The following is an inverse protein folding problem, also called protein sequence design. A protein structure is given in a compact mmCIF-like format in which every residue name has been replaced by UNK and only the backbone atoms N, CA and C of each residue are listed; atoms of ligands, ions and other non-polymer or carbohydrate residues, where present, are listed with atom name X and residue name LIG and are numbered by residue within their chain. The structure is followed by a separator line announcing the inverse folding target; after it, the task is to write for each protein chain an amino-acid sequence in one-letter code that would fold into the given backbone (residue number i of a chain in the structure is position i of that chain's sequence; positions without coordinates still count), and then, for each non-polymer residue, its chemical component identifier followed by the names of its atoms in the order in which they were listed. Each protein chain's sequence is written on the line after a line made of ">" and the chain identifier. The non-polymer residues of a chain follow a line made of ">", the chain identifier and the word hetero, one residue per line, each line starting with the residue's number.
data_IF_159687906424
#
_entry.id   IF_159687906424
#
_cell.length_a   1.000
_cell.length_b   1.000
_cell.length_c   1.000
_cell.angle_alpha   90.00
_cell.angle_beta   90.00
_cell.angle_gamma   90.00
#
_symmetry.space_group_name_H-M   'P 1'
#
loop_
_entity.id
_entity.type
_entity.pdbx_description
1 polymer ?
#
# COMPACT_ATOMS: atom_id res chain seq x y z
N UNK A 1 34.53 31.68 13.68
CA UNK A 1 33.38 30.94 13.56
C UNK A 1 33.94 29.19 13.07
N UNK A 2 33.89 28.17 13.85
CA UNK A 2 34.09 27.00 13.09
C UNK A 2 33.08 26.80 12.41
N UNK A 3 33.27 26.27 11.19
CA UNK A 3 32.62 25.64 9.62
C UNK A 3 32.20 24.60 10.14
N UNK A 4 30.32 24.82 10.02
CA UNK A 4 29.79 23.64 10.54
C UNK A 4 30.03 22.14 9.15
N UNK A 5 30.33 21.10 10.02
CA UNK A 5 30.97 19.90 9.47
C UNK A 5 30.10 19.55 8.17
N UNK A 6 30.63 19.32 7.34
CA UNK A 6 29.70 18.99 5.68
C UNK A 6 28.45 17.98 6.05
N UNK A 7 28.84 16.65 7.23
CA UNK A 7 27.74 15.78 7.35
C UNK A 7 26.97 16.46 8.27
N UNK A 8 26.97 17.06 9.10
CA UNK A 8 25.96 17.75 10.15
C UNK A 8 25.45 18.74 8.83
N UNK A 9 25.73 19.47 8.32
CA UNK A 9 24.51 20.22 7.36
C UNK A 9 23.92 19.34 6.78
N UNK A 10 24.28 18.17 5.72
CA UNK A 10 23.50 17.39 5.03
C UNK A 10 22.39 16.52 5.96
N UNK A 11 22.72 16.63 7.29
CA UNK A 11 21.57 15.80 8.33
C UNK A 11 20.85 17.26 8.32
N UNK A 12 20.58 18.49 8.80
CA UNK A 12 20.11 18.66 8.70
C UNK A 12 19.48 19.52 7.74
N UNK A 13 20.00 19.42 6.41
CA UNK A 13 18.55 19.84 4.96
C UNK A 13 17.86 18.39 5.06
N UNK A 14 18.18 17.36 5.55
CA UNK A 14 17.43 16.23 5.16
C UNK A 14 16.33 16.46 6.43
N UNK A 15 16.78 16.98 7.17
CA UNK A 15 15.39 17.18 8.38
C UNK A 15 14.36 18.21 7.86
N UNK A 16 14.89 18.95 6.62
CA UNK A 16 14.05 20.05 6.24
C UNK A 16 13.74 19.80 5.03
N UNK A 17 13.77 18.55 4.37
CA UNK A 17 13.04 17.97 3.44
C UNK A 17 11.72 17.92 2.98
N UNK A 18 10.89 18.15 4.16
CA UNK A 18 9.59 18.04 4.60
C UNK A 18 8.62 20.20 4.10
N UNK A 19 10.07 20.78 4.68
CA UNK A 19 9.98 22.49 4.49
C UNK A 19 10.56 22.74 2.84
N UNK A 20 10.02 22.68 2.16
CA UNK A 20 10.49 23.12 1.07
C UNK A 20 11.27 24.59 1.29
N UNK A 21 10.01 25.52 1.24
CA UNK A 21 10.51 26.73 1.23
C UNK A 21 11.67 27.29 2.19
N UNK A 22 12.10 26.87 3.53
CA UNK A 22 13.18 26.50 4.27
C UNK A 22 14.27 26.01 3.26
N UNK A 23 14.18 25.25 2.39
CA UNK A 23 15.66 24.50 1.62
C UNK A 23 15.72 25.31 0.56
N UNK A 24 14.46 26.05 -0.22
CA UNK A 24 14.86 26.94 -1.14
C UNK A 24 15.62 28.13 -0.41
N UNK A 25 15.37 28.78 0.29
CA UNK A 25 15.97 29.67 1.15
C UNK A 25 17.16 29.26 1.31
N UNK A 26 17.98 28.55 1.85
CA UNK A 26 19.51 27.85 1.92
C UNK A 26 19.64 27.73 0.52
N UNK A 27 19.28 27.46 -0.69
CA UNK A 27 20.10 28.01 -1.76
C UNK A 27 20.76 29.19 -2.24
N UNK A 28 20.37 29.98 -0.71
CA UNK A 28 21.16 31.74 -1.34
C UNK A 28 21.79 32.24 -0.33
N UNK A 29 22.12 31.14 0.95
CA UNK A 29 23.07 31.09 1.53
C UNK A 29 24.36 31.84 1.11
N UNK A 30 25.00 30.57 0.56
CA UNK A 30 26.26 30.33 -0.40
C UNK A 30 26.57 29.61 -1.20
N UNK A 31 27.46 29.29 -1.95
CA UNK A 31 27.53 27.93 -2.78
C UNK A 31 28.29 26.41 -1.97
N UNK A 32 28.55 26.68 -1.21
CA UNK A 32 28.27 25.61 -0.27
C UNK A 32 27.32 24.67 0.09
N UNK A 33 26.47 25.75 0.65
CA UNK A 33 25.13 25.14 0.91
C UNK A 33 24.30 24.76 -0.28
N UNK A 34 24.51 25.69 -1.61
CA UNK A 34 23.54 25.24 -2.68
C UNK A 34 23.98 24.18 -2.98
N UNK A 35 25.32 24.01 -3.52
CA UNK A 35 26.06 22.38 -3.72
C UNK A 35 25.33 21.43 -3.09
N UNK A 36 25.06 21.40 -1.65
CA UNK A 36 24.27 20.59 -1.12
C UNK A 36 22.90 20.71 -1.25
N UNK A 37 21.95 21.33 -0.85
CA UNK A 37 21.10 21.38 -1.25
C UNK A 37 20.13 21.35 -2.34
N UNK A 38 20.69 21.59 -3.66
CA UNK A 38 20.30 21.26 -4.74
C UNK A 38 20.33 19.70 -5.40
N UNK A 39 21.01 18.51 -4.61
CA UNK A 39 20.75 17.35 -4.46
C UNK A 39 19.21 16.90 -3.36
N UNK A 40 19.92 17.37 -2.98
CA UNK A 40 18.58 17.23 -1.86
C UNK A 40 16.91 17.19 -2.75
N UNK A 41 16.96 18.87 -3.64
CA UNK A 41 15.60 18.89 -3.92
C UNK A 41 15.30 18.13 -5.16
N UNK A 42 16.68 18.20 -5.16
CA UNK A 42 16.47 17.58 -7.06
C UNK A 42 15.99 15.61 -6.50
N UNK A 43 16.34 15.10 -5.86
CA UNK A 43 15.58 13.45 -5.72
C UNK A 43 14.48 13.46 -5.64
N UNK A 44 13.50 14.30 -4.95
CA UNK A 44 12.21 14.38 -5.11
C UNK A 44 11.36 15.57 -5.97
N UNK A 45 12.00 15.85 -7.13
CA UNK A 45 11.69 17.05 -8.09
C UNK A 45 10.37 16.43 -9.05
N UNK A 46 10.29 14.53 -8.93
CA UNK A 46 8.73 14.56 -9.29
C UNK A 46 7.76 14.21 -8.46
N UNK A 47 7.95 14.54 -7.30
CA UNK A 47 6.89 14.37 -6.40
C UNK A 47 5.90 15.72 -6.13
N UNK A 48 6.01 16.80 -6.93
CA UNK A 48 5.43 17.82 -6.84
C UNK A 48 4.59 18.11 -8.48
N UNK A 49 4.11 19.14 -8.87
CA UNK A 49 3.53 19.55 -10.12
C UNK A 49 4.88 19.80 -10.84
N UNK A 50 4.88 19.28 -12.02
CA UNK A 50 5.69 19.67 -12.96
C UNK A 50 5.29 20.70 -14.21
N UNK A 51 5.64 21.79 -14.02
CA UNK A 51 5.33 22.92 -14.74
C UNK A 51 6.15 23.02 -15.78
N UNK A 52 5.90 24.00 -16.49
CA UNK A 52 6.40 24.57 -17.71
C UNK A 52 7.96 24.81 -17.95
N UNK A 53 8.27 25.60 -16.63
CA UNK A 53 10.13 25.59 -16.19
C UNK A 53 10.82 24.27 -15.86
N UNK A 54 10.01 23.65 -14.81
CA UNK A 54 10.76 22.39 -14.66
C UNK A 54 10.78 21.46 -15.69
N UNK A 55 9.73 21.24 -16.92
CA UNK A 55 9.75 20.41 -18.24
C UNK A 55 10.97 21.16 -19.22
N UNK A 56 10.88 22.46 -19.04
CA UNK A 56 12.44 23.01 -19.88
C UNK A 56 13.83 22.82 -19.39
N UNK A 57 13.52 23.02 -18.11
CA UNK A 57 15.10 22.34 -17.44
C UNK A 57 15.58 20.84 -17.57
N UNK A 58 14.88 20.16 -17.54
CA UNK A 58 14.67 18.48 -18.08
C UNK A 58 15.09 18.35 -19.28
N UNK A 59 14.55 18.97 -20.46
CA UNK A 59 14.39 19.16 -21.41
C UNK A 59 15.76 19.72 -22.15
N UNK A 60 15.71 20.12 -21.43
CA UNK A 60 17.77 20.84 -22.00
C UNK A 60 18.78 20.03 -21.76
N UNK A 61 18.82 19.26 -21.03
CA UNK A 61 19.53 18.14 -20.62
C UNK A 61 19.60 17.13 -22.16
N UNK A 62 18.42 16.83 -22.82
CA UNK A 62 18.57 16.20 -23.90
C UNK A 62 19.49 16.07 -25.08
N UNK A 63 20.73 15.28 -25.37
CA UNK A 63 21.64 14.85 -26.51
C UNK A 63 20.71 15.84 -27.57
N UNK A 64 22.02 16.44 -28.49
CA UNK A 64 21.91 17.31 -29.60
C UNK A 64 21.66 16.33 -30.72
N UNK A 65 21.64 15.12 -30.79
CA UNK A 65 21.09 14.11 -31.51
C UNK A 65 19.76 13.84 -31.35
N UNK A 66 19.45 13.94 -29.89
CA UNK A 66 17.64 13.29 -29.81
C UNK A 66 17.22 14.95 -29.81
N UNK A 67 17.32 16.13 -29.88
CA UNK A 67 16.92 17.47 -30.42
C UNK A 67 16.47 17.42 -31.63
N UNK A 68 17.87 16.68 -32.60
CA UNK A 68 17.59 17.24 -34.08
C UNK A 68 16.35 15.90 -34.46
N UNK A 69 16.13 14.57 -33.76
CA UNK A 69 15.47 13.69 -34.16
C UNK A 69 13.74 13.77 -33.80
N UNK A 70 14.07 14.77 -32.71
CA UNK A 70 12.34 15.75 -31.93
C UNK A 70 12.39 16.68 -33.24
N UNK A 71 12.83 17.30 -33.88
CA UNK A 71 13.09 18.36 -34.96
C UNK A 71 12.71 18.08 -35.74
N UNK A 72 13.24 17.05 -36.22
CA UNK A 72 12.86 16.22 -37.94
C UNK A 72 11.24 15.68 -37.46
N UNK A 73 11.09 15.04 -36.38
CA UNK A 73 9.30 14.79 -36.40
C UNK A 73 8.29 15.42 -35.95
N UNK A 74 8.97 17.16 -36.32
CA UNK A 74 7.61 17.80 -36.07
C UNK A 74 7.28 18.61 -34.61
N UNK A 75 8.48 18.02 -33.78
CA UNK A 75 8.32 17.84 -32.06
C UNK A 75 9.23 19.23 -31.48
N UNK A 76 8.32 20.07 -31.54
CA UNK A 76 8.77 21.40 -31.18
C UNK A 76 8.85 21.32 -29.99
N UNK A 77 9.80 21.37 -28.85
CA UNK A 77 10.77 21.49 -27.98
C UNK A 77 10.53 22.76 -27.86
N UNK A 78 10.14 23.20 -26.07
CA UNK A 78 9.62 24.91 -25.75
C UNK A 78 11.30 25.24 -25.73
N UNK A 79 10.88 26.70 -26.74
CA UNK A 79 12.12 27.63 -26.57
C UNK A 79 13.20 27.39 -25.44
N UNK A 80 14.39 26.80 -25.26
CA UNK A 80 14.89 26.94 -24.23
C UNK A 80 15.62 28.41 -23.93
N UNK A 81 15.43 29.31 -23.34
CA UNK A 81 15.91 30.28 -23.42
C UNK A 81 17.02 30.41 -22.06
N UNK A 82 17.07 29.26 -21.53
CA UNK A 82 18.95 28.87 -21.06
C UNK A 82 19.69 29.40 -21.91
N UNK A 83 19.61 30.47 -21.40
CA UNK A 83 21.55 31.03 -21.92
C UNK A 83 23.01 30.46 -21.94
N UNK A 84 22.60 29.91 -21.09
CA UNK A 84 23.37 29.25 -20.51
C UNK A 84 23.29 27.52 -20.07
N UNK A 85 24.01 26.24 -20.07
CA UNK A 85 23.89 25.33 -19.65
C UNK A 85 23.91 25.11 -18.28
N UNK A 86 22.86 24.58 -17.78
CA UNK A 86 22.34 24.66 -15.90
C UNK A 86 24.08 24.36 -15.31
N UNK A 87 24.21 24.21 -14.18
CA UNK A 87 25.05 24.59 -13.53
C UNK A 87 25.49 23.06 -13.06
N UNK A 88 24.17 22.29 -12.70
CA UNK A 88 24.81 21.48 -12.06
C UNK A 88 23.59 20.53 -13.27
N UNK A 89 24.26 18.60 -13.74
CA UNK A 89 23.51 17.83 -13.74
C UNK A 89 22.56 17.51 -13.00
N UNK A 90 21.54 18.31 -13.34
CA UNK A 90 20.09 17.68 -12.21
C UNK A 90 19.52 16.72 -12.41
N UNK A 91 19.32 16.21 -13.89
CA UNK A 91 18.67 14.31 -13.88
C UNK A 91 19.62 13.68 -12.78
N UNK A 92 21.23 13.66 -12.43
CA UNK A 92 21.93 12.82 -12.16
C UNK A 92 21.72 12.31 -10.88
N UNK A 93 20.42 13.64 -9.60
CA UNK A 93 19.93 13.77 -9.09
C UNK A 93 18.90 12.74 -8.55
N UNK A 94 18.15 12.68 -9.53
CA UNK A 94 16.68 11.84 -9.78
C UNK A 94 16.94 10.54 -9.28
N UNK A 95 15.62 10.25 -8.07
CA UNK A 95 15.81 9.07 -7.57
C UNK A 95 14.51 8.54 -8.00
N UNK A 96 13.38 9.16 -8.70
CA UNK A 96 12.19 8.30 -8.66
C UNK A 96 11.67 8.59 -9.88
N UNK A 97 11.44 7.96 -10.82
CA UNK A 97 10.97 8.25 -11.99
C UNK A 97 9.27 7.37 -12.28
N UNK A 98 8.18 8.00 -12.27
CA UNK A 98 6.66 7.67 -12.84
C UNK A 98 6.33 7.50 -14.11
N UNK A 99 5.40 6.87 -14.60
CA UNK A 99 5.57 7.35 -15.71
C UNK A 99 4.20 8.15 -15.98
N UNK A 100 3.78 8.99 -15.09
CA UNK A 100 2.57 10.03 -14.76
C UNK A 100 3.43 11.38 -15.05
N UNK A 101 4.27 11.14 -14.47
CA UNK A 101 6.03 12.22 -14.94
C UNK A 101 6.33 12.64 -16.23
N UNK A 102 6.70 11.36 -16.42
CA UNK A 102 7.00 11.05 -18.37
C UNK A 102 5.58 11.85 -18.94
N UNK A 103 4.75 11.14 -18.50
CA UNK A 103 2.82 12.02 -19.48
C UNK A 103 2.90 13.32 -18.86
N UNK A 104 3.40 13.88 -17.89
CA UNK A 104 3.07 15.59 -18.05
C UNK A 104 4.02 16.02 -18.48
N UNK A 105 5.42 15.42 -18.90
CA UNK A 105 6.08 16.41 -19.94
C UNK A 105 5.92 16.45 -21.23
N UNK A 106 5.10 15.11 -21.28
CA UNK A 106 5.06 15.34 -22.84
C UNK A 106 3.62 16.07 -23.32
N UNK A 107 2.45 16.03 -22.52
CA UNK A 107 1.36 17.02 -22.56
C UNK A 107 1.78 18.49 -22.80
N UNK A 108 3.08 18.49 -21.94
CA UNK A 108 3.31 19.63 -22.11
C UNK A 108 3.90 20.17 -23.23
N UNK A 109 5.09 19.40 -23.56
CA UNK A 109 5.53 19.80 -25.00
C UNK A 109 4.74 19.51 -26.31
N UNK A 110 3.47 18.91 -26.21
CA UNK A 110 2.58 18.34 -27.13
C UNK A 110 1.28 18.92 -26.96
N UNK A 111 1.10 20.31 -26.18
CA UNK A 111 0.07 20.34 -25.53
C UNK A 111 -1.63 19.64 -25.54
N UNK A 112 -1.68 18.50 -25.62
CA UNK A 112 -2.69 17.56 -25.48
C UNK A 112 -2.91 17.09 -27.38
N UNK A 113 -1.57 17.36 -28.08
CA UNK A 113 -2.12 16.88 -29.23
C UNK A 113 -2.39 15.02 -29.48
N UNK A 114 -2.65 14.72 -29.87
CA UNK A 114 -3.28 12.95 -29.69
C UNK A 114 -2.61 12.89 -31.33
N UNK A 115 -0.97 12.78 -31.34
CA UNK A 115 -0.26 11.80 -32.34
C UNK A 115 0.17 10.56 -31.40
N UNK A 116 -0.28 9.30 -31.63
CA UNK A 116 0.86 8.47 -31.06
C UNK A 116 2.23 8.12 -31.54
N UNK A 117 2.58 8.45 -32.78
CA UNK A 117 3.79 8.43 -32.81
C UNK A 117 4.67 9.51 -32.28
N UNK A 118 4.18 10.84 -32.13
CA UNK A 118 4.87 11.61 -31.79
C UNK A 118 5.39 11.84 -30.26
N UNK A 119 3.97 11.22 -29.74
CA UNK A 119 3.84 11.08 -28.16
C UNK A 119 4.91 9.87 -27.39
N UNK A 120 5.19 8.27 -28.35
CA UNK A 120 6.09 7.53 -28.31
C UNK A 120 7.30 8.04 -28.42
N UNK A 121 7.29 8.68 -29.58
CA UNK A 121 9.18 9.43 -29.80
C UNK A 121 9.47 9.89 -28.64
N UNK A 122 8.85 11.16 -28.52
CA UNK A 122 9.25 12.02 -27.16
C UNK A 122 9.53 11.05 -25.69
N UNK A 123 8.62 10.35 -25.58
CA UNK A 123 8.18 9.50 -24.39
C UNK A 123 9.50 8.42 -24.25
N UNK A 124 9.91 7.80 -25.35
CA UNK A 124 11.36 7.09 -25.85
C UNK A 124 12.97 7.92 -25.74
N UNK A 125 12.89 9.01 -25.70
CA UNK A 125 13.63 9.67 -25.93
C UNK A 125 13.95 10.37 -24.15
N UNK A 126 12.52 10.58 -24.04
CA UNK A 126 12.73 11.26 -22.23
C UNK A 126 13.09 9.73 -21.33
N UNK A 127 12.67 8.73 -21.77
CA UNK A 127 13.00 7.73 -20.87
C UNK A 127 14.72 6.96 -21.22
N UNK A 128 15.92 7.58 -22.65
CA UNK A 128 16.53 7.69 -22.56
C UNK A 128 17.56 8.28 -22.17
N UNK A 129 16.94 9.53 -21.51
CA UNK A 129 17.37 10.68 -20.80
C UNK A 129 17.63 10.24 -19.74
N UNK A 130 16.75 10.02 -19.15
CA UNK A 130 16.44 8.87 -17.66
C UNK A 130 17.50 8.17 -17.04
N UNK A 131 17.12 6.87 -18.40
CA UNK A 131 18.33 5.47 -17.94
C UNK A 131 20.07 6.07 -17.86
N UNK A 132 20.33 7.01 -19.03
CA UNK A 132 21.75 7.70 -18.96
C UNK A 132 22.36 8.15 -18.38
N UNK A 133 21.34 9.35 -17.66
CA UNK A 133 21.90 9.84 -16.74
C UNK A 133 21.89 9.88 -15.06
N UNK A 134 20.37 9.31 -14.76
CA UNK A 134 20.31 8.83 -13.69
C UNK A 134 21.10 7.49 -13.09
N UNK A 135 22.07 8.29 -11.72
CA UNK A 135 22.94 7.44 -11.35
C UNK A 135 22.63 6.77 -9.87
N UNK A 136 21.54 7.26 -9.89
CA UNK A 136 21.21 6.53 -7.96
C UNK A 136 19.53 6.49 -8.05
N UNK A 137 19.62 6.23 -9.08
CA UNK A 137 17.75 5.82 -9.14
C UNK A 137 17.22 4.67 -8.08
N UNK A 138 16.38 4.65 -7.37
CA UNK A 138 16.44 3.66 -6.32
C UNK A 138 14.75 3.20 -6.88
N UNK A 139 13.54 3.99 -7.33
CA UNK A 139 11.85 3.74 -7.97
C UNK A 139 11.86 3.67 -9.01
N UNK A 140 11.58 2.68 -9.89
CA UNK A 140 11.26 2.63 -10.62
C UNK A 140 9.31 2.25 -11.11
N UNK A 141 8.57 2.61 -11.53
CA UNK A 141 7.98 2.20 -12.11
C UNK A 141 7.46 2.27 -13.51
N UNK A 142 7.24 0.85 -14.00
CA UNK A 142 7.67 0.42 -15.13
C UNK A 142 6.25 0.36 -16.11
N UNK A 143 5.22 0.86 -16.73
CA UNK A 143 4.46 0.39 -17.24
C UNK A 143 4.48 1.08 -19.06
N UNK A 144 5.25 1.83 -19.39
CA UNK A 144 6.00 1.37 -20.68
C UNK A 144 5.72 0.52 -21.54
N UNK A 145 5.66 0.50 -22.83
CA UNK A 145 5.92 -0.54 -24.26
C UNK A 145 7.60 -0.28 -24.47
N UNK A 146 7.57 0.86 -23.81
CA UNK A 146 9.64 1.39 -24.33
C UNK A 146 10.67 -0.03 -23.88
N UNK A 147 11.69 -0.22 -24.56
CA UNK A 147 12.33 -1.26 -24.28
C UNK A 147 13.41 -0.45 -23.36
N UNK A 148 13.06 -0.24 -22.15
CA UNK A 148 13.76 0.47 -21.26
C UNK A 148 15.47 -0.18 -20.80
N UNK A 149 15.38 -1.68 -21.42
CA UNK A 149 16.44 -2.71 -21.04
C UNK A 149 17.83 -2.10 -21.83
N UNK A 150 17.17 -1.99 -23.08
CA UNK A 150 18.05 -2.05 -24.22
C UNK A 150 18.50 -0.33 -24.69
N UNK A 151 18.40 0.39 -23.79
CA UNK A 151 18.71 2.05 -23.56
C UNK A 151 20.00 1.74 -23.05
N UNK A 152 21.15 3.07 -23.62
CA UNK A 152 22.14 3.47 -23.14
C UNK A 152 22.36 3.92 -21.75
N UNK A 153 23.29 3.15 -20.96
CA UNK A 153 22.90 3.02 -19.22
C UNK A 153 21.86 2.37 -18.84
N UNK A 154 21.24 1.33 -19.33
CA UNK A 154 20.50 0.37 -18.85
C UNK A 154 21.10 -0.33 -17.49
N UNK A 155 22.11 -0.86 -17.73
CA UNK A 155 23.18 -1.88 -16.84
C UNK A 155 23.11 -1.44 -15.85
N UNK A 156 24.00 0.41 -15.76
CA UNK A 156 24.08 0.53 -14.32
C UNK A 156 22.75 1.34 -14.18
N UNK A 157 22.04 1.82 -15.11
CA UNK A 157 20.44 2.45 -14.26
C UNK A 157 19.94 1.19 -13.14
N UNK A 158 19.95 0.08 -14.21
CA UNK A 158 18.91 -1.02 -13.12
C UNK A 158 19.40 -2.21 -12.16
N UNK A 159 20.71 -1.97 -12.20
CA UNK A 159 21.75 -2.15 -10.93
C UNK A 159 21.35 -1.34 -9.78
N UNK A 160 21.22 -0.54 -9.70
CA UNK A 160 20.69 0.29 -8.30
C UNK A 160 19.58 0.40 -7.89
N UNK A 161 18.71 -0.26 -8.51
CA UNK A 161 17.19 -0.17 -7.69
C UNK A 161 16.80 -0.93 -6.89
N UNK A 162 16.22 -0.38 -5.83
CA UNK A 162 15.89 -0.69 -4.59
C UNK A 162 14.39 -1.32 -4.84
N UNK A 163 13.33 -0.42 -5.21
CA UNK A 163 12.11 -0.42 -5.54
C UNK A 163 11.34 -0.82 -7.26
N UNK A 164 10.94 -1.90 -7.68
CA UNK A 164 10.53 -1.88 -9.16
C UNK A 164 8.91 -2.36 -9.11
N UNK A 165 8.04 -1.55 -9.67
CA UNK A 165 7.36 -1.68 -10.25
C UNK A 165 6.87 -2.19 -11.74
N UNK A 166 5.82 -3.19 -12.12
CA UNK A 166 6.07 -3.45 -13.51
C UNK A 166 4.33 -3.51 -13.91
N UNK A 167 3.96 -3.33 -14.85
CA UNK A 167 2.97 -3.87 -15.04
C UNK A 167 3.31 -4.65 -16.66
N UNK A 168 2.75 -6.29 -16.22
CA UNK A 168 3.70 -6.88 -17.04
C UNK A 168 2.88 -7.09 -18.76
N UNK A 169 1.85 -6.46 -18.58
CA UNK A 169 0.92 -6.49 -20.19
C UNK A 169 1.50 -5.25 -20.80
N UNK A 170 2.44 -4.08 -20.65
CA UNK A 170 3.45 -3.34 -20.97
C UNK A 170 4.86 -3.48 -21.14
N UNK A 171 5.23 -4.64 -20.78
CA UNK A 171 6.62 -5.29 -20.81
C UNK A 171 6.51 -6.73 -21.80
N UNK A 172 7.48 -7.09 -22.50
CA UNK A 172 7.41 -7.82 -23.45
C UNK A 172 8.67 -8.66 -22.44
N UNK A 173 8.60 -10.41 -23.12
CA UNK A 173 8.83 -11.33 -21.99
C UNK A 173 10.79 -11.44 -22.19
N UNK A 174 11.40 -11.23 -23.27
CA UNK A 174 12.60 -10.88 -23.41
C UNK A 174 13.16 -9.76 -22.27
N UNK A 175 12.32 -8.59 -21.96
CA UNK A 175 12.94 -7.18 -21.61
C UNK A 175 12.89 -7.81 -19.73
N UNK A 176 11.91 -8.84 -19.57
CA UNK A 176 12.22 -9.11 -17.90
C UNK A 176 13.55 -10.18 -17.52
N UNK A 177 13.86 -11.32 -18.75
CA UNK A 177 14.63 -12.06 -18.70
C UNK A 177 16.16 -10.97 -18.91
N UNK A 178 16.51 -10.12 -19.72
CA UNK A 178 17.56 -9.19 -19.94
C UNK A 178 17.38 -8.64 -18.22
N UNK A 179 16.26 -8.04 -17.77
CA UNK A 179 16.17 -7.23 -16.41
C UNK A 179 16.55 -8.04 -15.40
N UNK A 180 16.36 -9.58 -15.59
CA UNK A 180 16.76 -10.61 -14.47
C UNK A 180 18.20 -10.72 -14.18
N UNK A 181 19.00 -10.39 -15.53
CA UNK A 181 20.41 -10.47 -15.31
C UNK A 181 20.98 -9.31 -14.93
N UNK A 182 20.31 -8.27 -15.07
CA UNK A 182 21.26 -7.02 -14.33
C UNK A 182 20.93 -6.66 -12.92
N UNK A 183 19.33 -6.72 -12.40
CA UNK A 183 18.44 -6.12 -11.64
C UNK A 183 18.58 -7.39 -10.52
N UNK A 184 19.37 -7.54 -9.54
CA UNK A 184 19.33 -8.48 -8.39
C UNK A 184 19.22 -8.79 -7.01
N UNK A 185 19.25 -7.01 -6.90
CA UNK A 185 19.26 -6.76 -5.60
C UNK A 185 17.88 -5.58 -4.91
N UNK A 186 16.40 -6.03 -5.36
CA UNK A 186 15.49 -5.21 -5.29
C UNK A 186 15.01 -5.51 -3.94
N UNK A 187 15.20 -4.20 -3.17
CA UNK A 187 14.08 -5.04 -2.03
C UNK A 187 12.59 -5.11 -2.01
N UNK A 188 11.82 -4.57 -2.90
CA UNK A 188 10.67 -4.41 -3.52
C UNK A 188 10.53 -4.35 -4.75
N UNK A 189 9.44 -5.92 -5.17
CA UNK A 189 8.76 -5.88 -6.23
C UNK A 189 7.45 -5.91 -6.40
N UNK A 190 6.86 -5.05 -7.22
CA UNK A 190 5.53 -4.91 -7.33
C UNK A 190 5.27 -5.21 -9.21
N UNK A 191 4.17 -5.87 -9.28
CA UNK A 191 3.82 -6.85 -10.42
C UNK A 191 2.04 -6.20 -10.89
N UNK A 192 1.87 -6.14 -11.88
CA UNK A 192 0.62 -5.75 -12.22
C UNK A 192 0.41 -6.32 -14.04
N UNK A 193 -1.05 -7.25 -13.63
CA UNK A 193 -1.50 -7.26 -15.04
C UNK A 193 -1.49 -8.57 -15.10
N UNK A 194 -2.05 -9.56 -16.43
CA UNK A 194 -2.07 -10.53 -16.76
C UNK A 194 -0.83 -11.55 -16.44
N UNK A 195 -1.00 -12.49 -15.57
CA UNK A 195 -0.02 -13.48 -14.78
C UNK A 195 0.23 -14.18 -16.22
N UNK A 196 0.74 -13.90 -17.59
CA UNK A 196 0.82 -15.29 -18.23
C UNK A 196 2.03 -14.87 -18.98
N UNK A 197 3.37 -14.18 -18.34
CA UNK A 197 4.80 -13.69 -18.86
C UNK A 197 6.00 -14.88 -18.14
N UNK A 198 6.10 -15.97 -19.07
CA UNK A 198 7.27 -16.91 -18.65
C UNK A 198 8.43 -16.41 -17.84
N UNK A 199 9.08 -15.09 -18.60
CA UNK A 199 10.40 -14.75 -18.12
C UNK A 199 9.86 -14.06 -16.56
N UNK A 200 9.05 -13.23 -16.03
CA UNK A 200 8.72 -13.07 -14.88
C UNK A 200 9.37 -13.87 -13.82
N UNK A 201 9.34 -14.99 -13.52
CA UNK A 201 9.58 -15.88 -12.29
C UNK A 201 11.65 -15.82 -12.49
N UNK A 202 12.09 -15.33 -13.78
CA UNK A 202 13.27 -15.62 -13.89
C UNK A 202 13.99 -14.10 -12.73
N UNK A 203 13.22 -13.44 -13.11
CA UNK A 203 13.35 -11.64 -12.65
C UNK A 203 13.55 -11.65 -11.06
N UNK A 204 11.78 -12.72 -9.98
CA UNK A 204 11.88 -13.08 -9.14
C UNK A 204 13.35 -14.16 -8.38
N UNK A 205 13.49 -15.12 -9.06
CA UNK A 205 14.52 -15.61 -8.98
C UNK A 205 15.91 -15.11 -8.81
N UNK A 206 15.77 -13.84 -9.70
CA UNK A 206 17.52 -13.56 -10.26
C UNK A 206 17.68 -12.61 -8.29
N UNK A 207 16.65 -12.48 -7.95
CA UNK A 207 16.32 -11.46 -6.17
C UNK A 207 17.15 -11.99 -5.85
N UNK A 208 18.07 -11.05 -5.01
CA UNK A 208 18.98 -11.95 -3.53
C UNK A 208 18.22 -11.16 -2.37
N UNK A 209 17.97 -10.19 -2.50
CA UNK A 209 17.23 -9.50 -1.33
C UNK A 209 16.06 -8.94 -1.31
N UNK A 210 15.43 -9.86 -1.89
CA UNK A 210 13.81 -9.15 -1.83
C UNK A 210 13.11 -9.69 -0.44
N UNK A 211 12.50 -8.77 -0.35
CA UNK A 211 11.72 -8.43 0.92
C UNK A 211 10.20 -8.20 1.15
N UNK A 212 9.89 -7.54 0.25
CA UNK A 212 8.36 -7.05 -0.42
C UNK A 212 8.27 -7.94 -1.79
N UNK A 213 7.35 -8.23 -1.91
CA UNK A 213 6.27 -8.91 -2.95
C UNK A 213 5.05 -8.43 -3.39
N UNK A 214 4.49 -7.81 -4.00
CA UNK A 214 3.62 -7.60 -4.46
C UNK A 214 2.82 -7.96 -5.74
N UNK A 215 1.78 -8.75 -6.31
CA UNK A 215 1.61 -9.86 -7.24
C UNK A 215 -0.26 -9.18 -7.50
N UNK A 216 -0.10 -8.12 -8.18
CA UNK A 216 -1.85 -7.27 -8.43
C UNK A 216 -1.86 -8.32 -9.94
N UNK A 217 -2.75 -9.89 -10.15
CA UNK A 217 -2.66 -10.34 -11.12
C UNK A 217 -4.41 -10.47 -11.60
N UNK A 218 -4.77 -10.18 -12.97
CA UNK A 218 -5.98 -10.52 -13.29
C UNK A 218 -6.14 -12.19 -13.62
N UNK A 219 -6.22 -12.90 -13.46
CA UNK A 219 -5.92 -14.14 -13.90
C UNK A 219 -7.42 -14.60 -14.36
N UNK A 220 -6.41 -15.34 -15.87
CA UNK A 220 -7.43 -15.43 -17.11
C UNK A 220 -7.75 -17.51 -17.10
N UNK A 221 -9.09 -17.77 -16.69
CA UNK A 221 -8.84 -18.99 -16.36
C UNK A 221 -8.31 -20.16 -17.36
N UNK A 222 -7.86 -19.89 -18.20
CA UNK A 222 -7.19 -20.34 -19.45
C UNK A 222 -5.99 -20.45 -19.52
N UNK A 223 -4.69 -19.98 -18.20
CA UNK A 223 -3.58 -19.83 -17.78
C UNK A 223 -2.72 -20.76 -16.60
N UNK A 224 -3.44 -21.93 -16.78
CA UNK A 224 -3.21 -22.79 -15.69
C UNK A 224 -1.47 -23.02 -15.41
N UNK A 225 -0.42 -22.56 -15.77
CA UNK A 225 1.16 -22.70 -15.73
C UNK A 225 1.46 -22.13 -14.70
N UNK A 226 0.76 -20.72 -14.35
CA UNK A 226 1.34 -19.83 -14.01
C UNK A 226 1.91 -19.59 -12.23
N UNK A 227 0.80 -20.36 -11.26
CA UNK A 227 1.17 -20.51 -10.79
C UNK A 227 2.19 -21.46 -10.25
N UNK A 228 2.37 -22.60 -10.89
CA UNK A 228 3.37 -23.61 -10.83
C UNK A 228 4.91 -22.46 -10.51
N UNK A 229 4.45 -22.19 -11.39
CA UNK A 229 6.02 -21.54 -11.85
C UNK A 229 6.63 -20.28 -10.78
N UNK A 230 5.39 -19.77 -10.57
CA UNK A 230 5.48 -18.83 -9.30
C UNK A 230 6.08 -19.35 -8.25
N UNK A 231 5.16 -20.81 -7.58
CA UNK A 231 5.49 -21.36 -6.71
C UNK A 231 6.78 -22.15 -6.88
N UNK A 232 7.69 -22.49 -7.81
CA UNK A 232 9.31 -22.82 -8.49
C UNK A 232 9.91 -21.29 -7.62
N UNK A 233 9.35 -20.18 -7.94
CA UNK A 233 10.32 -19.03 -8.00
C UNK A 233 9.99 -18.48 -6.61
N UNK A 234 9.12 -18.59 -5.81
CA UNK A 234 9.09 -18.72 -3.92
C UNK A 234 9.45 -19.47 -3.50
N UNK A 235 10.30 -20.77 -3.71
CA UNK A 235 10.30 -21.97 -3.05
C UNK A 235 11.71 -21.39 -2.75
N UNK A 236 12.31 -21.35 -1.38
CA UNK A 236 13.50 -21.14 -0.70
C UNK A 236 13.34 -19.81 -0.85
N UNK A 237 12.69 -18.98 -0.61
CA UNK A 237 12.99 -17.12 -0.85
C UNK A 237 12.46 -16.49 0.91
N UNK A 238 13.90 -17.12 1.62
CA UNK A 238 13.67 -16.91 3.47
C UNK A 238 13.27 -15.62 3.74
N UNK A 239 14.36 -14.84 2.30
CA UNK A 239 14.10 -13.13 2.74
C UNK A 239 12.97 -12.28 2.81
N UNK A 240 11.69 -13.00 2.17
CA UNK A 240 10.37 -12.79 1.71
C UNK A 240 9.72 -12.72 3.63
N UNK A 241 9.80 -11.02 3.69
CA UNK A 241 8.70 -10.76 4.99
C UNK A 241 7.53 -9.84 4.64
N UNK A 242 7.18 -9.54 3.74
CA UNK A 242 5.97 -8.97 2.87
C UNK A 242 5.48 -9.35 1.89
N UNK A 243 4.41 -9.89 2.23
CA UNK A 243 3.42 -10.84 0.75
C UNK A 243 2.28 -10.07 0.53
N UNK A 244 2.43 -9.44 -0.71
CA UNK A 244 0.52 -8.83 -1.14
C UNK A 244 0.35 -9.66 -2.35
N UNK A 245 -1.04 -10.23 -2.27
CA UNK A 245 -1.90 -10.79 -3.01
C UNK A 245 -2.77 -10.50 -3.57
N UNK A 246 -3.25 -10.11 -4.77
CA UNK A 246 -4.59 -9.51 -5.21
C UNK A 246 -5.05 -10.63 -6.69
N UNK A 247 -6.65 -10.85 -6.13
CA UNK A 247 -6.68 -11.50 -7.73
C UNK A 247 -6.10 -12.51 -8.05
N UNK A 248 -5.43 -13.18 -7.22
CA UNK A 248 -4.39 -14.57 -7.51
C UNK A 248 -5.05 -15.80 -7.28
N UNK A 249 -5.00 -17.14 -8.22
CA UNK A 249 -5.58 -18.36 -7.84
C UNK A 249 -4.93 -19.08 -6.96
N UNK A 250 -5.34 -20.39 -6.80
CA UNK A 250 -5.16 -20.95 -5.40
C UNK A 250 -3.85 -21.45 -6.08
N UNK A 251 -2.74 -21.89 -6.90
CA UNK A 251 -1.44 -22.33 -7.44
C UNK A 251 -0.47 -21.65 -6.19
N UNK A 252 -0.22 -20.50 -6.61
CA UNK A 252 0.71 -19.59 -5.75
C UNK A 252 0.59 -20.33 -4.11
N UNK A 253 -0.85 -20.53 -3.19
CA UNK A 253 -0.79 -20.69 -2.09
C UNK A 253 0.41 -22.06 -1.71
N UNK A 254 0.65 -22.81 -2.56
CA UNK A 254 1.18 -23.89 -2.24
C UNK A 254 2.27 -23.66 -1.79
N UNK A 255 3.31 -22.75 -2.19
CA UNK A 255 4.74 -22.54 -1.94
C UNK A 255 4.69 -21.65 -0.87
N UNK A 256 3.56 -20.53 -0.10
CA UNK A 256 3.95 -19.68 0.89
C UNK A 256 4.42 -21.02 2.24
N UNK A 257 4.41 -21.82 2.13
CA UNK A 257 4.76 -22.84 3.13
C UNK A 257 6.59 -22.99 3.38
N UNK A 258 6.87 -21.95 2.35
CA UNK A 258 8.83 -21.72 2.41
C UNK A 258 8.86 -20.54 2.93
N UNK A 259 7.99 -19.54 2.99
CA UNK A 259 7.97 -18.27 3.08
C UNK A 259 8.03 -18.22 5.77
N UNK A 260 9.31 -18.78 5.62
CA UNK A 260 9.30 -18.88 7.29
C UNK A 260 9.26 -17.34 7.90
N UNK A 261 9.64 -16.94 7.45
CA UNK A 261 10.09 -15.12 7.60
C UNK A 261 9.20 -14.00 7.18
N UNK A 262 7.88 -14.38 7.19
CA UNK A 262 6.62 -13.72 6.85
C UNK A 262 6.30 -13.11 7.78
N UNK A 263 6.34 -11.58 7.96
CA UNK A 263 5.70 -10.70 8.87
C UNK A 263 4.28 -10.38 8.70
N UNK A 264 3.88 -10.24 7.63
CA UNK A 264 2.85 -9.28 6.64
C UNK A 264 2.10 -9.99 5.33
N UNK A 265 1.28 -10.81 5.45
CA UNK A 265 0.44 -11.31 4.65
C UNK A 265 -1.08 -10.61 4.29
N UNK A 266 -1.41 -10.28 3.16
CA UNK A 266 -1.97 -9.25 2.64
C UNK A 266 -2.49 -10.21 1.52
N UNK A 267 -4.23 -10.76 1.31
CA UNK A 267 -4.70 -11.34 0.21
C UNK A 267 -6.04 -10.56 0.29
N UNK A 268 -6.25 -10.20 -1.33
CA UNK A 268 -7.38 -9.90 -1.64
C UNK A 268 -8.40 -10.19 -3.00
N UNK A 269 -9.22 -10.11 -2.83
CA UNK A 269 -10.18 -10.46 -4.20
C UNK A 269 -9.91 -12.24 -4.39
N UNK A 270 -10.05 -13.20 -3.44
CA UNK A 270 -9.99 -14.45 -3.62
C UNK A 270 -10.83 -15.43 -4.49
N UNK A 271 -10.64 -15.66 -5.50
CA UNK A 271 -11.84 -16.62 -6.30
C UNK A 271 -12.63 -17.85 -5.62
N UNK A 272 -11.49 -18.58 -5.39
CA UNK A 272 -11.36 -20.16 -5.09
C UNK A 272 -11.06 -20.67 -3.45
N UNK A 273 -11.77 -19.30 -2.42
CA UNK A 273 -11.78 -19.60 -1.06
C UNK A 273 -11.43 -20.89 -0.49
N UNK A 274 -12.17 -21.88 -0.92
CA UNK A 274 -11.90 -23.49 -0.05
C UNK A 274 -10.76 -23.94 -0.25
N UNK A 275 -9.98 -23.26 -1.23
CA UNK A 275 -8.65 -24.21 -1.19
C UNK A 275 -8.06 -23.08 -0.70
N UNK A 276 -7.58 -22.39 -1.14
CA UNK A 276 -7.54 -21.12 0.20
C UNK A 276 -7.24 -21.37 1.60
N UNK A 277 -8.58 -21.62 2.07
CA UNK A 277 -8.63 -21.75 3.13
C UNK A 277 -8.00 -23.30 3.86
N UNK A 278 -7.80 -24.40 2.81
CA UNK A 278 -7.49 -25.09 3.66
C UNK A 278 -5.95 -25.22 3.61
N UNK A 279 -5.26 -24.36 2.22
CA UNK A 279 -4.00 -24.16 3.00
C UNK A 279 -3.34 -23.22 4.13
N UNK A 280 -4.33 -22.52 4.08
CA UNK A 280 -4.04 -21.67 5.52
C UNK A 280 -4.52 -22.15 6.73
N UNK A 281 -4.94 -23.05 6.76
CA UNK A 281 -5.24 -24.53 7.58
C UNK A 281 -3.63 -25.19 8.39
N UNK A 282 -2.90 -25.56 7.39
CA UNK A 282 -1.82 -26.22 7.31
C UNK A 282 -0.89 -25.09 6.99
N UNK A 283 -0.27 -24.20 7.32
CA UNK A 283 0.61 -23.13 7.02
C UNK A 283 1.13 -22.83 8.50
N UNK A 284 2.48 -22.31 8.67
CA UNK A 284 2.59 -22.24 9.92
C UNK A 284 3.91 -20.67 9.68
N UNK A 285 3.50 -19.50 10.47
CA UNK A 285 4.19 -18.18 9.90
C UNK A 285 4.18 -17.80 11.01
N UNK A 286 5.52 -17.92 12.13
CA UNK A 286 5.69 -18.32 13.38
C UNK A 286 5.60 -16.42 13.74
N UNK A 287 6.21 -15.96 12.23
CA UNK A 287 6.68 -14.44 13.00
C UNK A 287 5.83 -13.52 12.20
N UNK A 288 4.44 -14.01 11.64
CA UNK A 288 3.82 -12.88 11.50
C UNK A 288 2.69 -11.92 12.46
N UNK A 289 2.93 -11.03 11.80
CA UNK A 289 2.66 -9.63 12.47
C UNK A 289 1.46 -9.10 11.90
N UNK A 290 0.65 -9.24 10.56
CA UNK A 290 0.03 -8.29 10.16
C UNK A 290 -0.83 -9.70 9.39
N UNK A 291 -1.90 -9.69 9.33
CA UNK A 291 -2.56 -10.69 8.70
C UNK A 291 -4.26 -10.17 8.31
N UNK A 292 -3.94 -9.60 6.41
CA UNK A 292 -5.18 -9.07 6.27
C UNK A 292 -5.53 -10.03 4.83
N UNK A 293 -6.98 -10.22 5.10
CA UNK A 293 -7.87 -11.02 3.99
C UNK A 293 -9.57 -10.58 3.99
N UNK A 294 -9.02 -9.63 2.38
CA UNK A 294 -10.46 -9.17 1.79
C UNK A 294 -10.99 -9.41 1.21
N UNK A 295 -12.08 -9.32 0.77
CA UNK A 295 -13.11 -9.25 -0.25
C UNK A 295 -13.31 -10.96 -1.01
N UNK A 296 -12.96 -11.49 0.24
CA UNK A 296 -12.85 -13.27 -0.41
C UNK A 296 -14.30 -13.28 0.02
N UNK A 297 -14.73 -14.90 -0.03
CA UNK A 297 -16.07 -15.82 -0.31
C UNK A 297 -15.49 -16.65 1.08
N UNK A 298 -15.12 -16.24 2.14
CA UNK A 298 -15.29 -17.21 2.80
C UNK A 298 -16.46 -17.90 3.47
N UNK A 299 -16.69 -19.09 3.52
CA UNK A 299 -17.34 -19.99 3.82
C UNK A 299 -17.50 -20.18 5.97
N UNK A 300 -16.04 -19.91 6.32
CA UNK A 300 -16.03 -20.95 7.90
C UNK A 300 -15.23 -19.67 8.29
N UNK A 301 -15.10 -19.48 9.37
CA UNK A 301 -13.67 -18.30 10.22
C UNK A 301 -12.53 -19.93 10.59
N UNK A 302 -12.92 -21.15 10.82
CA UNK A 302 -12.23 -21.84 11.13
C UNK A 302 -10.55 -22.04 10.94
N UNK A 303 -10.37 -22.08 9.63
CA UNK A 303 -9.29 -22.08 8.88
C UNK A 303 -8.24 -21.33 9.20
N UNK A 304 -8.96 -19.79 9.23
CA UNK A 304 -8.18 -18.57 9.56
C UNK A 304 -7.61 -18.89 11.37
N UNK A 305 -8.42 -19.25 11.81
CA UNK A 305 -8.27 -19.53 13.79
C UNK A 305 -7.33 -20.38 13.38
N UNK A 306 -6.90 -21.72 13.17
CA UNK A 306 -6.48 -22.52 12.52
C UNK A 306 -4.63 -21.81 12.30
N UNK A 307 -5.02 -21.03 11.90
CA UNK A 307 -3.55 -20.24 11.06
C UNK A 307 -2.61 -19.66 12.45
N UNK A 308 -3.84 -19.01 13.18
CA UNK A 308 -3.64 -18.05 14.25
C UNK A 308 -3.17 -18.58 15.33
N UNK A 309 -3.72 -19.66 15.82
CA UNK A 309 -2.77 -20.51 16.60
C UNK A 309 -1.76 -21.30 16.34
N UNK A 310 -1.41 -21.24 15.10
CA UNK A 310 0.17 -21.70 14.79
C UNK A 310 0.95 -20.62 14.90
N UNK A 311 0.65 -19.05 15.18
CA UNK A 311 1.74 -18.00 15.60
C UNK A 311 2.41 -18.08 16.80
N UNK A 312 3.34 -17.31 17.04
CA UNK A 312 4.35 -17.05 17.95
C UNK A 312 3.36 -16.17 19.12
N UNK A 313 2.26 -15.35 19.05
CA UNK A 313 1.52 -14.46 19.21
C UNK A 313 2.54 -12.84 18.84
N UNK A 314 2.87 -13.02 17.82
CA UNK A 314 3.44 -11.60 17.18
C UNK A 314 2.36 -11.10 16.48
N UNK A 315 1.06 -11.07 16.06
CA UNK A 315 0.11 -10.51 15.37
C UNK A 315 -0.34 -9.24 16.33
N UNK A 316 -0.07 -8.25 15.70
CA UNK A 316 -0.55 -7.04 15.81
C UNK A 316 -1.78 -6.22 14.89
N UNK A 317 -2.17 -6.95 14.01
CA UNK A 317 -3.37 -6.83 13.04
C UNK A 317 -3.60 -7.63 12.49
N UNK A 318 -4.99 -7.97 12.34
CA UNK A 318 -5.72 -8.66 11.93
C UNK A 318 -6.73 -7.80 11.20
N UNK A 319 -6.84 -8.08 9.81
CA UNK A 319 -8.04 -7.74 9.25
C UNK A 319 -8.86 -8.26 8.22
N UNK A 320 -9.87 -8.64 8.61
CA UNK A 320 -10.95 -10.42 7.91
C UNK A 320 -12.23 -9.09 7.68
N UNK A 321 -11.99 -9.66 6.15
CA UNK A 321 -13.34 -8.75 5.30
C UNK A 321 -14.08 -10.09 4.32
N UNK A 322 -15.23 -10.31 4.27
CA UNK A 322 -15.41 -11.33 3.57
C UNK A 322 -16.59 -10.60 2.93
N UNK A 323 -17.23 -11.04 2.10
CA UNK A 323 -18.29 -10.96 1.00
C UNK A 323 -19.59 -11.87 1.10
N UNK A 324 -18.90 -12.90 1.70
CA UNK A 324 -19.71 -14.12 1.86
C UNK A 324 -20.65 -13.69 3.31
N UNK A 325 -21.73 -13.38 3.64
CA UNK A 325 -22.50 -12.84 4.55
C UNK A 325 -22.94 -14.15 5.39
N UNK A 326 -23.06 -15.46 4.65
CA UNK A 326 -23.32 -16.44 6.09
C UNK A 326 -22.25 -17.26 6.06
N UNK A 327 -21.16 -16.58 5.86
CA UNK A 327 -20.30 -17.14 6.68
C UNK A 327 -20.27 -17.68 8.16
N UNK A 328 -19.55 -19.09 8.70
CA UNK A 328 -19.90 -19.66 10.10
C UNK A 328 -18.81 -19.31 10.89
N UNK A 329 -19.00 -19.36 12.16
CA UNK A 329 -17.77 -19.59 13.24
C UNK A 329 -17.02 -18.55 13.13
N UNK A 330 -17.71 -17.32 13.40
CA UNK A 330 -17.28 -16.12 14.25
C UNK A 330 -16.48 -16.06 15.32
N UNK A 331 -17.24 -16.72 15.97
CA UNK A 331 -16.97 -17.13 17.71
C UNK A 331 -15.45 -17.91 17.74
N UNK A 332 -15.43 -18.88 16.55
CA UNK A 332 -14.12 -19.44 17.11
C UNK A 332 -12.70 -18.64 16.82
N UNK A 333 -13.26 -17.88 15.70
CA UNK A 333 -12.16 -17.04 15.08
C UNK A 333 -11.67 -15.50 16.48
N UNK A 334 -12.45 -15.06 17.00
CA UNK A 334 -12.49 -14.58 18.21
C UNK A 334 -11.79 -14.83 19.19
N UNK A 335 -12.09 -16.09 19.84
CA UNK A 335 -11.36 -17.04 20.73
C UNK A 335 -10.24 -16.91 20.78
N UNK A 336 -9.96 -17.35 19.16
CA UNK A 336 -8.24 -17.97 18.63
C UNK A 336 -7.41 -16.54 18.71
N UNK A 337 -8.22 -15.35 18.33
CA UNK A 337 -7.36 -14.32 18.85
C UNK A 337 -7.24 -14.13 20.24
N UNK A 338 -7.91 -14.38 21.05
CA UNK A 338 -7.99 -13.77 22.73
C UNK A 338 -7.12 -14.44 23.40
N UNK A 339 -6.73 -15.94 22.40
CA UNK A 339 -5.76 -16.78 23.02
C UNK A 339 -4.49 -16.82 22.66
N UNK A 340 -4.47 -16.30 22.00
CA UNK A 340 -2.99 -16.58 20.76
C UNK A 340 -2.70 -15.01 20.38
N UNK A 341 -3.46 -13.99 20.37
CA UNK A 341 -2.68 -12.17 20.01
C UNK A 341 -2.95 -11.46 20.92
N UNK A 342 -1.84 -11.94 22.11
CA UNK A 342 -1.88 -10.62 23.23
C UNK A 342 -1.23 -9.21 22.68
N UNK A 343 -0.68 -9.21 21.52
CA UNK A 343 -0.24 -8.20 21.35
C UNK A 343 -0.78 -6.94 20.02
N UNK A 344 -2.38 -7.83 19.75
CA UNK A 344 -3.22 -7.12 18.87
C UNK A 344 -3.43 -5.63 19.25
N UNK A 345 -3.48 -5.06 17.71
CA UNK A 345 -3.62 -3.46 18.08
C UNK A 345 -4.64 -2.84 17.27
N UNK A 346 -4.77 -3.30 16.40
CA UNK A 346 -5.29 -3.49 15.27
C UNK A 346 -6.36 -4.51 15.17
N UNK A 347 -7.81 -4.06 15.24
CA UNK A 347 -8.75 -5.52 14.70
C UNK A 347 -10.13 -5.31 14.38
N UNK A 348 -9.92 -5.82 12.89
CA UNK A 348 -11.00 -5.67 12.23
C UNK A 348 -11.52 -6.92 11.79
N UNK A 349 -12.67 -7.51 12.50
CA UNK A 349 -13.62 -8.57 12.74
C UNK A 349 -15.01 -8.98 12.86
N UNK A 350 -15.36 -10.07 12.52
CA UNK A 350 -16.87 -10.38 12.46
C UNK A 350 -17.77 -10.64 13.63
N UNK A 351 -18.80 -10.22 14.40
CA UNK A 351 -19.23 -11.12 15.39
C UNK A 351 -20.53 -11.46 15.54
N UNK A 352 -21.40 -11.87 16.01
CA UNK A 352 -22.73 -12.36 16.19
C UNK A 352 -22.96 -12.17 17.83
N UNK A 353 -24.73 -11.73 18.02
CA UNK A 353 -24.55 -11.56 19.30
C UNK A 353 -24.04 -12.46 20.42
N UNK A 354 -24.26 -13.57 20.23
CA UNK A 354 -24.16 -14.99 20.66
C UNK A 354 -22.43 -14.92 21.35
N UNK A 355 -21.62 -13.69 20.62
CA UNK A 355 -20.34 -13.78 20.63
C UNK A 355 -19.84 -12.72 21.60
N UNK A 356 -20.77 -12.17 22.61
CA UNK A 356 -20.60 -10.55 23.02
C UNK A 356 -19.33 -11.29 24.47
N UNK A 357 -19.94 -12.31 24.76
CA UNK A 357 -19.00 -12.76 26.04
C UNK A 357 -17.32 -12.87 25.97
N UNK A 358 -17.44 -13.41 24.61
CA UNK A 358 -16.03 -13.19 23.90
C UNK A 358 -15.61 -12.17 23.49
N UNK A 359 -15.91 -10.70 22.86
CA UNK A 359 -15.81 -9.60 23.01
C UNK A 359 -15.13 -8.37 24.22
N UNK A 360 -15.88 -9.40 25.10
CA UNK A 360 -15.70 -8.81 26.63
C UNK A 360 -14.11 -9.42 26.98
N UNK A 361 -13.66 -10.71 26.35
CA UNK A 361 -12.75 -11.47 26.59
C UNK A 361 -11.87 -10.51 26.22
N UNK A 362 -11.87 -10.41 25.05
CA UNK A 362 -11.13 -9.95 24.17
C UNK A 362 -10.63 -8.82 24.95
N UNK A 363 -11.70 -7.46 25.26
CA UNK A 363 -11.27 -6.26 25.56
C UNK A 363 -10.34 -6.15 26.79
N UNK A 364 -10.77 -7.32 27.57
CA UNK A 364 -9.99 -7.15 29.06
C UNK A 364 -8.58 -8.16 28.77
N UNK A 365 -8.37 -8.90 27.53
CA UNK A 365 -6.85 -9.75 27.19
C UNK A 365 -5.97 -8.99 26.80
N UNK A 366 -6.66 -7.89 25.73
CA UNK A 366 -5.83 -7.41 24.64
C UNK A 366 -4.98 -5.69 25.06
N UNK A 367 -4.48 -5.87 26.13
CA UNK A 367 -4.19 -4.63 26.49
C UNK A 367 -3.55 -3.36 25.51
N UNK A 368 -3.29 -3.75 24.57
CA UNK A 368 -2.34 -3.12 23.23
C UNK A 368 -3.58 -2.51 22.33
N UNK A 369 -4.83 -3.18 22.34
CA UNK A 369 -5.93 -2.60 21.50
C UNK A 369 -6.19 -1.12 21.49
N UNK A 370 -5.90 -0.78 20.10
CA UNK A 370 -6.04 1.00 19.68
C UNK A 370 -7.09 0.99 18.94
N UNK A 371 -7.16 0.43 17.49
CA UNK A 371 -8.83 0.27 16.87
C UNK A 371 -9.42 -1.29 16.68
N UNK A 372 -10.60 -0.82 17.15
CA UNK A 372 -11.62 -2.29 17.06
C UNK A 372 -12.67 -1.82 16.37
N UNK A 373 -12.59 -2.58 14.89
CA UNK A 373 -13.89 -2.85 13.80
C UNK A 373 -14.89 -3.70 13.91
N UNK A 374 -15.54 -3.77 14.30
CA UNK A 374 -16.75 -4.93 14.42
C UNK A 374 -17.86 -4.61 13.25
N UNK A 375 -18.26 -6.00 12.76
CA UNK A 375 -19.23 -5.98 11.91
C UNK A 375 -20.01 -7.50 12.12
N UNK A 376 -21.11 -7.27 11.98
CA UNK A 376 -22.16 -8.47 11.49
C UNK A 376 -22.16 -9.19 10.51
N UNK A 377 -22.22 -10.24 10.57
CA UNK A 377 -22.92 -10.89 9.21
C UNK A 377 -24.31 -10.91 9.05
N UNK A 378 -24.93 -11.50 8.00
CA UNK A 378 -26.15 -10.97 7.72
C UNK A 378 -27.16 -11.61 8.87
N UNK A 379 -28.75 -10.62 9.10
CA UNK A 379 -29.92 -10.79 9.51
C UNK A 379 -30.02 -11.34 10.46
N UNK A 380 -29.76 -10.87 11.50
CA UNK A 380 -30.19 -11.28 13.04
C UNK A 380 -31.70 -10.46 13.08
N UNK A 381 -32.47 -10.86 12.17
CA UNK A 381 -34.08 -10.04 12.42
C UNK A 381 -34.70 -11.71 12.83
N UNK A 382 -34.43 -11.49 14.02
CA UNK A 382 -35.51 -11.52 14.82
C UNK A 382 -35.98 -10.42 15.49
N UNK A 383 -37.40 -9.88 14.82
CA UNK A 383 -38.58 -8.92 15.01
C UNK A 383 -38.46 -8.42 16.59
N UNK A 384 -38.26 -9.21 17.37
CA UNK A 384 -38.70 -9.03 18.56
C UNK A 384 -37.18 -8.42 19.46
N UNK A 385 -35.96 -8.47 19.04
CA UNK A 385 -34.67 -7.78 19.60
C UNK A 385 -34.38 -6.39 19.13
N UNK A 386 -35.01 -5.31 20.18
CA UNK A 386 -35.53 -4.26 19.81
C UNK A 386 -34.14 -3.48 19.58
N UNK A 387 -33.29 -3.97 20.95
CA UNK A 387 -31.82 -3.16 21.31
C UNK A 387 -30.25 -3.31 21.21
N UNK A 388 -30.34 -5.08 20.63
CA UNK A 388 -29.06 -5.23 20.62
C UNK A 388 -27.40 -4.89 21.02
N UNK A 389 -27.40 -4.06 19.84
CA UNK A 389 -26.35 -3.00 20.07
C UNK A 389 -26.21 -2.37 21.39
N UNK A 390 -27.68 -2.17 22.23
CA UNK A 390 -27.04 -1.81 23.43
C UNK A 390 -26.15 -2.04 24.49
N UNK A 391 -25.83 -3.71 24.38
CA UNK A 391 -25.03 -4.40 25.03
C UNK A 391 -23.79 -4.34 24.78
N UNK A 392 -23.55 -4.32 23.41
CA UNK A 392 -22.33 -4.37 23.07
C UNK A 392 -21.81 -2.84 23.24
N UNK A 393 -22.51 -1.73 23.61
CA UNK A 393 -21.95 -0.40 23.56
C UNK A 393 -21.68 -0.48 25.49
N UNK A 394 -22.56 -0.75 25.97
CA UNK A 394 -22.00 -1.43 27.07
C UNK A 394 -20.89 -2.34 27.84
N UNK A 395 -20.26 -3.44 26.93
CA UNK A 395 -19.16 -4.27 26.88
C UNK A 395 -18.47 -3.25 26.83
N UNK A 396 -17.95 -2.47 26.16
CA UNK A 396 -17.06 -1.20 25.36
C UNK A 396 -17.34 -0.23 26.51
N UNK A 397 -18.24 0.14 27.50
CA UNK A 397 -18.12 1.24 28.57
C UNK A 397 -17.17 1.03 30.07
N UNK A 398 -17.43 -0.27 29.83
CA UNK A 398 -16.56 -1.48 31.06
C UNK A 398 -15.65 -2.34 30.82
N UNK A 399 -15.42 -2.67 29.96
CA UNK A 399 -14.38 -3.39 29.32
C UNK A 399 -12.97 -2.81 28.41
N UNK A 400 -13.39 -1.82 27.45
CA UNK A 400 -12.31 -1.16 27.11
C UNK A 400 -11.08 -1.30 27.79
N UNK A 401 -9.84 -1.50 27.37
CA UNK A 401 -8.53 -0.99 27.46
C UNK A 401 -8.38 0.37 27.42
N UNK A 402 -7.07 1.23 28.33
CA UNK A 402 -7.08 2.23 28.10
C UNK A 402 -6.54 2.90 26.58
N UNK A 403 -6.14 1.99 26.08
CA UNK A 403 -5.46 2.39 24.52
C UNK A 403 -5.97 2.07 23.87
N UNK A 404 -7.33 1.88 23.69
CA UNK A 404 -8.47 1.62 22.80
C UNK A 404 -9.03 3.28 22.33
N UNK A 405 -9.04 3.63 21.38
CA UNK A 405 -9.29 5.35 21.19
C UNK A 405 -10.46 5.27 19.87
N UNK A 406 -10.17 4.31 19.00
CA UNK A 406 -10.95 3.77 17.71
C UNK A 406 -11.77 3.03 17.64
N UNK A 407 -13.21 3.19 17.67
CA UNK A 407 -14.17 1.95 17.44
C UNK A 407 -14.81 2.44 16.52
N UNK A 408 -15.42 1.18 15.58
CA UNK A 408 -15.95 1.31 14.38
C UNK A 408 -16.82 0.06 14.63
N UNK A 409 -18.28 0.36 14.08
CA UNK A 409 -19.39 -0.61 14.40
C UNK A 409 -19.80 -0.39 13.44
N UNK A 410 -20.10 -2.20 12.71
CA UNK A 410 -21.07 -2.06 10.88
C UNK A 410 -21.98 -3.48 11.30
N UNK A 411 -22.84 -3.12 10.22
CA UNK A 411 -24.21 -4.02 10.31
C UNK A 411 -25.43 -3.66 10.95
N UNK A 412 -26.23 -4.76 11.05
CA UNK A 412 -27.52 -4.33 11.65
C UNK A 412 -27.84 -3.92 13.01
N UNK A 413 -27.06 -3.84 14.13
CA UNK A 413 -27.13 -3.12 14.98
C UNK A 413 -28.35 -2.05 15.53
N UNK A 414 -29.42 -2.77 16.46
CA UNK A 414 -29.94 -1.50 16.67
C UNK A 414 -29.91 -0.76 17.81
N UNK A 415 -29.76 0.66 18.39
CA UNK A 415 -29.42 1.12 19.17
C UNK A 415 -30.37 2.01 19.97
N UNK A 416 -30.76 2.06 21.05
CA UNK A 416 -31.51 3.15 22.00
C UNK A 416 -30.71 4.28 22.61
N UNK A 417 -31.51 5.77 21.93
CA UNK A 417 -30.83 6.67 22.42
C UNK A 417 -30.37 6.99 23.86
N UNK A 418 -30.57 6.43 24.79
CA UNK A 418 -30.01 6.09 26.18
C UNK A 418 -28.62 5.16 26.27
N UNK A 419 -29.08 4.57 25.47
CA UNK A 419 -27.33 3.40 25.47
C UNK A 419 -26.26 5.03 24.82
N UNK A 420 -26.57 5.62 23.52
CA UNK A 420 -25.56 5.77 22.81
C UNK A 420 -25.43 7.15 23.70
N UNK A 421 -26.24 7.63 24.78
CA UNK A 421 -25.94 8.77 25.81
C UNK A 421 -24.69 8.12 26.98
N UNK A 422 -24.62 6.99 27.18
CA UNK A 422 -24.18 5.95 28.43
C UNK A 422 -23.30 5.60 28.10
N UNK A 423 -22.79 5.30 26.30
CA UNK A 423 -21.82 4.93 25.84
C UNK A 423 -20.53 6.64 25.79
N UNK A 424 -21.41 7.45 25.39
CA UNK A 424 -20.26 8.74 25.39
C UNK A 424 -20.12 9.68 26.64
N UNK A 425 -21.19 9.22 27.79
CA UNK A 425 -20.51 9.69 28.87
C UNK A 425 -19.74 9.13 29.64
N UNK A 426 -19.58 7.57 29.49
CA UNK A 426 -18.55 6.50 29.43
C UNK A 426 -17.11 6.49 29.28
N UNK A 427 -17.23 7.50 28.54
CA UNK A 427 -15.73 7.94 27.46
C UNK A 427 -15.75 9.30 27.45
N UNK A 428 -16.09 10.02 28.78
CA UNK A 428 -15.60 11.45 28.95
C UNK A 428 -14.38 11.13 29.62
N UNK A 429 -13.92 10.85 30.28
CA UNK A 429 -12.81 10.81 30.94
C UNK A 429 -11.26 10.23 30.11
N UNK A 430 -11.55 9.81 29.03
CA UNK A 430 -11.12 8.78 28.03
C UNK A 430 -11.64 9.20 26.54
N UNK A 431 -11.24 10.70 25.87
CA UNK A 431 -12.30 10.52 24.62
C UNK A 431 -11.26 10.12 23.36
N UNK A 432 -12.28 9.43 22.88
CA UNK A 432 -11.78 8.82 21.27
C UNK A 432 -11.71 9.34 20.41
N UNK A 433 -10.64 9.26 19.47
CA UNK A 433 -10.11 9.53 18.12
C UNK A 433 -11.54 9.85 17.20
N UNK A 434 -11.96 8.24 17.06
CA UNK A 434 -12.65 8.01 15.98
C UNK A 434 -14.05 7.39 16.65
N UNK A 435 -15.06 7.30 16.34
CA UNK A 435 -16.33 6.50 16.57
C UNK A 435 -17.37 6.26 15.59
N UNK A 436 -17.00 5.47 14.83
CA UNK A 436 -18.05 5.28 13.45
C UNK A 436 -19.20 4.36 13.39
N UNK A 437 -19.98 4.29 12.85
CA UNK A 437 -21.14 3.46 12.83
C UNK A 437 -21.19 3.46 11.23
N UNK A 438 -20.66 2.46 10.53
CA UNK A 438 -20.74 2.18 9.09
C UNK A 438 -21.76 1.55 8.89
N UNK A 439 -22.52 1.54 7.71
CA UNK A 439 -23.60 1.60 7.20
C UNK A 439 -23.42 0.68 5.78
N UNK A 440 -24.08 -0.41 5.58
CA UNK A 440 -24.44 -0.93 4.61
C UNK A 440 -25.51 -1.05 3.99
N UNK A 441 -25.63 0.00 2.45
CA UNK A 441 -26.70 0.46 2.43
C UNK A 441 -28.59 -0.24 2.49
N UNK A 442 -28.36 -1.30 2.98
CA UNK A 442 -29.59 -2.10 3.81
C UNK A 442 -29.72 -1.43 5.10
N UNK A 443 -28.95 -0.78 6.00
CA UNK A 443 -28.67 -0.32 7.07
C UNK A 443 -29.09 1.07 7.40
N UNK A 444 -29.46 1.97 6.62
CA UNK A 444 -29.72 3.49 7.48
C UNK A 444 -30.85 3.37 8.14
N UNK A 445 -32.05 2.40 8.03
CA UNK A 445 -32.84 2.60 9.59
C UNK A 445 -32.73 2.43 10.76
N UNK A 446 -31.60 1.85 10.99
CA UNK A 446 -30.89 2.02 12.76
C UNK A 446 -30.65 3.03 13.49
N UNK A 447 -29.62 4.13 12.90
CA UNK A 447 -29.76 5.33 13.19
C UNK A 447 -30.45 6.66 12.83
N UNK A 448 -30.98 6.71 13.74
CA UNK A 448 -32.25 7.85 13.61
C UNK A 448 -31.54 9.31 13.28
N UNK A 449 -32.20 10.52 13.14
CA UNK A 449 -31.69 11.80 13.36
C UNK A 449 -31.18 12.18 14.82
N UNK A 450 -32.10 11.67 15.93
CA UNK A 450 -31.63 12.40 17.11
C UNK A 450 -30.34 10.94 17.71
N UNK A 451 -29.68 9.71 16.74
CA UNK A 451 -28.20 9.46 17.22
C UNK A 451 -27.63 10.37 16.84
N UNK A 452 -27.53 10.93 15.20
CA UNK A 452 -26.77 12.28 14.87
C UNK A 452 -26.94 13.18 15.74
N UNK A 453 -27.81 13.65 16.44
CA UNK A 453 -28.15 14.71 17.26
C UNK A 453 -26.83 14.49 18.62
N UNK A 454 -26.80 13.66 18.97
CA UNK A 454 -25.92 12.83 20.58
C UNK A 454 -24.65 12.66 19.90
N UNK A 455 -24.23 12.15 18.62
CA UNK A 455 -22.89 12.54 18.38
C UNK A 455 -22.46 13.74 18.07
N UNK A 456 -22.91 14.61 17.27
CA UNK A 456 -22.36 15.97 17.14
C UNK A 456 -22.21 16.74 18.82
N UNK A 457 -23.25 16.47 19.68
CA UNK A 457 -23.17 16.85 20.80
C UNK A 457 -21.94 16.44 21.51
N UNK A 458 -21.40 15.20 21.37
CA UNK A 458 -19.87 14.69 21.74
C UNK A 458 -19.09 14.95 21.34
N UNK A 459 -18.97 15.21 20.44
CA UNK A 459 -17.84 15.84 19.15
C UNK A 459 -17.95 17.37 19.80
N UNK A 460 -18.79 18.16 19.50
CA UNK A 460 -18.13 19.25 20.17
C UNK A 460 -17.94 19.46 21.83
N UNK A 461 -18.38 18.39 22.29
CA UNK A 461 -17.54 18.28 23.54
C UNK A 461 -16.78 17.52 24.04
N UNK A 462 -16.17 17.31 22.69
CA UNK A 462 -14.36 16.86 22.85
C UNK A 462 -14.23 15.11 23.25
N UNK A 463 -15.50 14.59 23.16
CA UNK A 463 -15.30 13.13 23.60
C UNK A 463 -14.90 12.49 22.77
N UNK A 464 -15.48 12.83 21.58
CA UNK A 464 -14.63 11.77 20.20
C UNK A 464 -14.37 12.86 19.16
N UNK A 465 -13.42 12.86 18.84
CA UNK A 465 -12.76 13.74 17.87
C UNK A 465 -13.47 13.66 16.10
N UNK A 466 -13.67 12.81 16.13
CA UNK A 466 -13.87 12.63 14.74
C UNK A 466 -15.52 11.41 14.56
N UNK A 467 -16.32 11.20 13.84
CA UNK A 467 -17.22 10.34 13.42
C UNK A 467 -17.78 10.72 11.99
N UNK A 468 -17.89 9.42 11.33
CA UNK A 468 -18.76 9.60 9.70
C UNK A 468 -19.99 9.34 9.85
N UNK A 469 -20.61 9.29 11.03
CA UNK A 469 -22.07 8.78 11.22
C UNK A 469 -23.09 10.28 10.79
#
# INVERSE_FOLDING_TARGET
>A
MEEINLDCLVLIFNVLIKDEKSLHSCLLVNKKWCNIVVPILWKRCFLGEINEKLCNVILSFLPSSSKKLLSNNDIKLPSLTLSKFPLFNYISFCRYISPDDVDKIINIVLKNLCNDHRRNLLEQEIYKLFISQCKNVKYLCWTTRQPLTLFPGASIFFSQLYELYINIDSVNSDALYELAQICKDLNTLSISGYCNIPNLFYLIDAQRNLKKLSLHAEVDEKTGNCGKELSKALRNRTTINSLYLDSIDNIVLSSLTTLVNLKKLTILHWKNYKEIQQYLAIYEFPNLQQLILRQGHLSSFKEISLLIEKTMGNISEIDIVTINKTAKEAEILIKAIVDNCPKISDLYTYIEPKDFIHVKTLLLNCRFLRTIELRSLEFFINENDNNIGDELLDIFILFSPKSLDNISISGFWKYSIDAFNRFFEGFRKRPLQNFNIIFDKLSYSNITSNHKIIIRKYINEGVVKYSSC
#
